data_IF_898853027100
#
_entry.id   IF_898853027100
#
_cell.length_a   1.000
_cell.length_b   1.000
_cell.length_c   1.000
_cell.angle_alpha   90.00
_cell.angle_beta   90.00
_cell.angle_gamma   90.00
#
_symmetry.space_group_name_H-M   'P 1'
#
loop_
_entity.id
_entity.type
_entity.pdbx_description
1 polymer ?
#
# COMPACT_ATOMS: atom_id res chain seq x y z
N UNK A 1 -15.95 12.56 24.20
CA UNK A 1 -15.23 11.65 26.04
C UNK A 1 -13.78 10.97 25.34
N UNK A 2 -13.47 10.20 24.52
CA UNK A 2 -12.07 9.56 24.14
C UNK A 2 -10.92 10.75 24.59
N UNK A 3 -11.10 11.87 23.51
CA UNK A 3 -10.40 12.72 23.96
C UNK A 3 -10.18 13.68 25.27
N UNK A 4 -11.24 14.01 25.88
CA UNK A 4 -11.09 14.38 27.23
C UNK A 4 -10.25 13.57 28.41
N UNK A 5 -10.71 12.03 28.11
CA UNK A 5 -10.11 11.45 28.81
C UNK A 5 -8.58 11.35 28.80
N UNK A 6 -7.98 11.56 27.16
CA UNK A 6 -6.35 11.65 26.97
C UNK A 6 -5.78 12.74 27.33
N UNK A 7 -6.53 13.60 27.53
CA UNK A 7 -6.11 14.97 28.36
C UNK A 7 -6.06 14.82 29.66
N UNK A 8 -7.26 14.27 30.73
CA UNK A 8 -7.07 13.97 31.56
C UNK A 8 -5.93 12.91 32.15
N UNK A 9 -5.32 11.96 31.35
CA UNK A 9 -4.15 10.60 31.35
C UNK A 9 -2.86 11.04 31.04
N UNK A 10 -2.74 12.08 30.25
CA UNK A 10 -1.57 12.62 29.69
C UNK A 10 -1.06 14.06 30.13
N UNK A 11 -0.34 13.73 31.09
CA UNK A 11 0.41 15.26 31.78
C UNK A 11 0.72 16.62 30.91
N UNK A 12 1.24 15.33 29.86
CA UNK A 12 2.05 16.76 28.30
C UNK A 12 1.27 17.51 27.26
N UNK A 13 -0.12 16.83 27.73
CA UNK A 13 -1.21 17.57 26.92
C UNK A 13 -1.58 18.56 27.59
N UNK A 14 -1.72 19.67 27.03
CA UNK A 14 -2.57 21.29 27.74
C UNK A 14 -3.72 21.46 27.05
N UNK A 15 -4.13 21.25 25.74
CA UNK A 15 -5.41 21.59 25.48
C UNK A 15 -5.67 20.56 24.30
N UNK A 16 -7.18 20.77 23.89
CA UNK A 16 -8.11 20.33 22.93
C UNK A 16 -8.45 21.01 21.77
N UNK A 17 -8.18 20.35 21.02
CA UNK A 17 -8.54 21.78 19.80
C UNK A 17 -9.82 21.04 19.06
N UNK A 18 -11.31 21.14 18.70
CA UNK A 18 -11.79 20.98 18.03
C UNK A 18 -12.11 20.77 16.97
N UNK A 19 -12.33 20.35 16.19
CA UNK A 19 -12.80 21.04 14.29
C UNK A 19 -14.11 20.19 14.54
N UNK A 20 -15.57 21.24 13.81
CA UNK A 20 -16.26 21.17 13.64
C UNK A 20 -17.02 21.29 14.53
N UNK A 21 -18.51 21.11 15.12
CA UNK A 21 -19.51 21.87 15.67
C UNK A 21 -19.77 21.27 16.98
N UNK A 22 -18.54 20.95 17.41
CA UNK A 22 -18.62 20.67 19.18
C UNK A 22 -18.33 21.76 19.89
N UNK A 23 -19.36 22.06 21.00
CA UNK A 23 -19.78 22.85 21.84
C UNK A 23 -18.94 22.97 23.16
N UNK A 24 -18.47 21.75 23.07
CA UNK A 24 -17.53 21.42 24.50
C UNK A 24 -16.56 22.69 25.22
N UNK A 25 -16.48 22.36 25.98
CA UNK A 25 -14.90 23.38 27.13
C UNK A 25 -13.46 23.34 26.05
N UNK A 26 -13.38 23.28 25.33
CA UNK A 26 -11.81 23.05 24.52
C UNK A 26 -12.06 24.42 23.53
N UNK A 27 -10.86 24.56 22.83
CA UNK A 27 -10.56 25.57 21.34
C UNK A 27 -11.41 25.27 20.15
N UNK A 28 -11.77 26.17 19.72
CA UNK A 28 -12.73 25.83 18.00
C UNK A 28 -11.35 26.03 17.21
N UNK A 29 -11.62 24.99 16.52
CA UNK A 29 -10.43 25.23 15.17
C UNK A 29 -10.64 26.37 14.21
N UNK A 30 -11.93 26.94 14.22
CA UNK A 30 -12.25 27.47 12.72
C UNK A 30 -12.22 28.80 13.92
N UNK A 31 -12.82 29.20 15.09
CA UNK A 31 -12.73 30.38 15.69
C UNK A 31 -11.01 30.79 15.89
N UNK A 32 -9.97 29.88 16.08
CA UNK A 32 -8.46 29.95 15.94
C UNK A 32 -7.76 30.54 14.39
N UNK A 33 -8.55 29.92 14.07
CA UNK A 33 -8.13 30.49 12.43
C UNK A 33 -8.41 31.95 12.36
N UNK A 34 -9.95 32.00 12.65
CA UNK A 34 -10.27 33.47 11.96
C UNK A 34 -9.50 34.77 13.05
N UNK A 35 -9.26 34.38 14.37
CA UNK A 35 -8.69 35.26 15.02
C UNK A 35 -6.84 35.64 14.72
N UNK A 36 -6.58 34.43 13.75
CA UNK A 36 -5.11 34.87 13.31
C UNK A 36 -5.24 35.42 11.74
N UNK A 37 -6.38 35.50 11.07
CA UNK A 37 -6.24 35.95 9.69
C UNK A 37 -5.27 37.25 9.73
N UNK A 38 -4.26 37.09 8.78
CA UNK A 38 -3.61 38.17 8.33
C UNK A 38 -2.53 38.58 9.32
N UNK A 39 -1.88 37.98 10.66
CA UNK A 39 -1.25 37.83 11.40
C UNK A 39 0.27 37.45 10.61
N UNK A 40 1.30 38.23 10.56
CA UNK A 40 2.45 37.76 9.80
C UNK A 40 3.34 36.69 11.19
N UNK A 41 3.54 35.46 10.26
CA UNK A 41 4.44 34.37 11.51
C UNK A 41 5.66 34.53 11.12
N UNK A 42 6.62 34.26 11.67
CA UNK A 42 7.80 33.84 11.72
C UNK A 42 8.22 32.46 11.36
N UNK A 43 8.64 32.32 10.25
CA UNK A 43 8.99 31.15 9.52
C UNK A 43 10.10 30.44 10.88
N UNK A 44 9.77 29.07 10.98
CA UNK A 44 11.21 28.43 12.04
C UNK A 44 12.13 28.07 10.98
N UNK A 45 13.52 27.73 11.40
CA UNK A 45 14.76 27.39 10.59
C UNK A 45 14.33 25.66 10.80
N UNK A 46 14.26 25.18 9.80
CA UNK A 46 14.48 23.43 10.07
C UNK A 46 16.05 23.50 9.17
N UNK A 47 16.15 22.55 9.89
CA UNK A 47 17.75 21.77 9.17
C UNK A 47 17.21 20.28 8.71
N UNK A 48 17.91 19.79 8.00
CA UNK A 48 17.91 18.58 7.04
C UNK A 48 17.65 17.58 7.53
N UNK A 49 18.42 17.20 8.75
CA UNK A 49 18.20 15.85 9.99
C UNK A 49 16.66 16.35 10.97
N UNK A 50 16.34 17.54 10.82
CA UNK A 50 15.32 17.80 11.51
C UNK A 50 13.80 16.83 12.01
N UNK A 51 13.12 16.52 12.45
CA UNK A 51 12.01 15.61 12.48
C UNK A 51 10.93 16.49 11.89
N UNK A 52 10.28 15.92 10.61
CA UNK A 52 8.74 16.53 10.06
C UNK A 52 8.26 15.90 10.11
N UNK A 53 8.26 14.46 10.22
CA UNK A 53 6.73 13.55 10.33
C UNK A 53 7.16 12.23 11.39
N UNK A 54 6.30 12.22 11.70
CA UNK A 54 6.27 10.24 12.49
C UNK A 54 5.10 9.88 12.13
N UNK A 55 5.82 8.41 11.00
CA UNK A 55 4.72 7.88 10.61
C UNK A 55 4.73 6.54 11.30
N UNK A 56 3.50 6.05 11.45
CA UNK A 56 2.88 5.31 12.59
C UNK A 56 3.36 4.04 11.73
N UNK A 57 3.34 3.20 12.47
CA UNK A 57 3.01 1.50 11.67
C UNK A 57 2.70 0.55 12.64
N UNK A 58 2.15 -0.04 12.06
CA UNK A 58 1.48 -1.63 13.15
C UNK A 58 2.58 -2.35 13.25
N UNK A 59 3.37 -2.07 14.33
CA UNK A 59 4.45 -3.42 14.77
C UNK A 59 3.86 -4.59 14.96
N UNK A 60 5.29 -5.84 14.91
CA UNK A 60 4.83 -6.88 14.72
C UNK A 60 4.61 -7.29 16.36
N UNK A 61 5.05 -6.48 17.00
CA UNK A 61 4.79 -6.67 18.52
C UNK A 61 3.55 -6.08 19.44
N UNK A 62 3.02 -5.93 18.65
CA UNK A 62 1.25 -5.38 18.82
C UNK A 62 1.14 -3.64 19.30
N UNK A 63 2.31 -3.01 19.58
CA UNK A 63 2.45 -1.22 19.86
C UNK A 63 2.72 -0.76 17.96
N UNK A 64 2.38 -0.01 17.78
CA UNK A 64 1.97 0.75 17.12
C UNK A 64 4.05 1.29 17.01
N UNK A 65 4.79 1.11 16.08
CA UNK A 65 6.26 2.07 15.84
C UNK A 65 5.94 3.41 15.14
N UNK A 66 7.26 4.64 15.77
CA UNK A 66 6.73 5.80 14.69
C UNK A 66 8.03 5.73 14.02
N UNK A 67 8.18 5.63 12.57
CA UNK A 67 9.40 5.80 12.06
C UNK A 67 9.52 7.42 11.81
N UNK A 68 10.68 7.96 12.03
CA UNK A 68 11.00 9.36 11.96
C UNK A 68 11.43 9.72 10.54
N UNK A 69 10.36 10.65 10.02
CA UNK A 69 10.65 11.61 9.09
C UNK A 69 11.20 12.82 8.71
N UNK A 70 12.51 12.56 8.60
CA UNK A 70 13.34 14.15 8.37
C UNK A 70 12.87 15.09 7.25
N UNK A 71 13.00 16.43 7.33
CA UNK A 71 12.66 17.42 6.30
C UNK A 71 13.61 17.45 4.91
N UNK A 72 14.65 16.77 5.65
CA UNK A 72 15.82 16.28 4.20
C UNK A 72 15.49 14.53 3.39
N UNK A 73 14.91 14.30 4.08
CA UNK A 73 14.64 12.36 3.55
C UNK A 73 13.22 13.51 2.24
N UNK A 74 12.27 13.97 3.30
CA UNK A 74 11.29 14.54 2.55
C UNK A 74 11.93 15.12 1.29
N UNK A 75 12.58 15.75 1.34
CA UNK A 75 13.20 16.69 0.49
C UNK A 75 13.54 15.74 -0.95
N UNK A 76 14.48 14.78 -0.69
CA UNK A 76 14.96 13.73 -1.76
C UNK A 76 13.22 13.03 -2.29
N UNK A 77 12.55 12.76 -1.67
CA UNK A 77 11.37 12.05 -1.56
C UNK A 77 10.26 12.56 -2.85
N UNK A 78 10.11 14.02 -2.33
CA UNK A 78 9.08 14.51 -3.14
C UNK A 78 10.47 14.71 -4.46
N UNK A 79 11.48 15.08 -4.77
CA UNK A 79 12.16 15.09 -6.07
C UNK A 79 12.22 13.89 -6.90
N UNK A 80 12.46 12.74 -6.08
CA UNK A 80 12.42 11.58 -6.72
C UNK A 80 10.86 11.08 -7.28
N UNK A 81 10.00 11.25 -6.02
CA UNK A 81 8.03 11.31 -6.76
C UNK A 81 8.23 11.84 -8.65
N UNK A 82 8.62 13.12 -7.98
CA UNK A 82 8.66 13.43 -9.64
C UNK A 82 9.61 13.77 -10.52
N UNK A 83 10.78 12.88 -10.52
CA UNK A 83 11.25 12.32 -11.68
C UNK A 83 10.52 10.95 -11.81
N UNK A 84 10.25 10.17 -11.27
CA UNK A 84 10.04 8.82 -11.35
C UNK A 84 8.80 8.26 -11.36
N UNK A 85 7.47 8.88 -11.00
CA UNK A 85 6.14 8.94 -10.52
C UNK A 85 5.45 9.46 -11.81
N UNK A 86 5.71 11.15 -11.32
CA UNK A 86 5.05 11.88 -12.08
C UNK A 86 6.18 13.03 -12.85
N UNK A 87 6.52 12.70 -14.00
CA UNK A 87 7.54 13.38 -14.81
C UNK A 87 7.16 13.94 -15.25
N UNK A 88 7.58 15.57 -15.60
CA UNK A 88 6.62 16.55 -16.46
C UNK A 88 5.77 17.17 -15.79
N UNK A 89 5.65 16.79 -14.51
CA UNK A 89 4.26 17.73 -13.41
C UNK A 89 4.85 19.15 -13.38
N UNK A 90 3.77 20.18 -14.02
CA UNK A 90 3.71 21.96 -13.44
C UNK A 90 2.73 22.56 -12.60
N UNK A 91 3.04 24.06 -12.68
CA UNK A 91 1.80 23.99 -12.21
C UNK A 91 0.59 24.21 -12.69
N UNK A 92 0.31 24.15 -13.88
CA UNK A 92 -0.78 23.64 -14.63
C UNK A 92 -1.34 22.28 -14.19
N UNK A 93 -0.66 21.48 -13.93
CA UNK A 93 -1.25 20.32 -13.54
C UNK A 93 -2.63 20.07 -12.25
N UNK A 94 -3.16 19.56 -12.39
CA UNK A 94 -4.08 19.50 -11.48
C UNK A 94 -4.23 17.58 -10.86
N UNK A 95 -3.76 17.27 -9.58
CA UNK A 95 -4.05 15.73 -8.75
C UNK A 95 -5.54 15.70 -7.98
N UNK A 96 -6.03 14.91 -7.34
CA UNK A 96 -6.95 14.19 -6.89
C UNK A 96 -7.09 14.08 -5.83
N UNK A 97 -7.51 14.05 -4.20
CA UNK A 97 -6.69 13.43 -3.63
C UNK A 97 -8.37 12.43 -3.14
N UNK A 98 -8.66 11.39 -2.79
CA UNK A 98 -9.11 9.71 -3.38
C UNK A 98 -9.01 8.96 -1.78
N UNK A 99 -7.44 9.05 -1.25
CA UNK A 99 -7.48 8.41 -0.10
C UNK A 99 -6.38 9.14 0.84
N UNK A 100 -6.77 8.93 2.00
CA UNK A 100 -6.46 9.56 3.43
C UNK A 100 -5.04 10.00 3.05
N UNK A 101 -4.67 11.38 3.18
CA UNK A 101 -3.87 12.79 3.47
C UNK A 101 -2.60 11.97 4.43
N UNK A 102 -2.97 11.42 5.57
CA UNK A 102 -2.44 10.80 6.81
C UNK A 102 -1.12 9.59 6.04
N UNK A 103 -1.31 9.24 5.05
CA UNK A 103 -0.57 8.04 4.43
C UNK A 103 0.10 8.52 2.80
N UNK A 104 0.08 7.66 2.00
CA UNK A 104 1.02 7.98 0.73
C UNK A 104 0.24 9.25 -0.19
N UNK A 105 -0.95 9.64 -0.04
CA UNK A 105 -2.01 10.49 -0.72
C UNK A 105 -1.29 11.99 0.00
N UNK A 106 -1.22 11.78 1.12
CA UNK A 106 -0.43 13.12 1.76
C UNK A 106 1.04 13.12 1.07
N UNK A 107 1.57 12.35 1.05
CA UNK A 107 3.23 12.54 0.65
C UNK A 107 3.01 13.12 -1.32
N UNK A 108 2.11 12.24 -1.68
CA UNK A 108 1.50 12.80 -3.23
C UNK A 108 1.05 14.06 -3.09
N UNK A 109 0.35 14.36 -1.91
CA UNK A 109 0.06 15.87 -2.28
C UNK A 109 1.46 17.40 -2.09
N UNK A 110 2.64 16.44 -1.56
CA UNK A 110 3.48 17.37 -1.62
C UNK A 110 4.35 17.74 -2.75
N UNK A 111 4.44 16.73 -3.24
CA UNK A 111 5.23 16.95 -5.00
C UNK A 111 4.21 18.01 -5.63
N UNK A 112 2.81 17.79 -5.23
CA UNK A 112 1.66 18.47 -5.88
C UNK A 112 2.09 19.88 -5.93
N UNK A 113 2.38 20.54 -4.88
CA UNK A 113 2.37 21.88 -4.27
C UNK A 113 3.86 22.15 -4.40
N UNK A 114 4.65 21.46 -4.31
CA UNK A 114 6.02 21.77 -4.61
C UNK A 114 6.20 21.93 -6.15
N UNK A 115 5.18 22.19 -6.97
CA UNK A 115 5.00 22.32 -8.83
C UNK A 115 4.31 23.48 -8.74
N UNK A 116 3.65 23.84 -7.34
CA UNK A 116 2.65 24.73 -7.48
C UNK A 116 0.75 24.19 -8.44
N UNK A 117 1.34 22.88 -8.57
CA UNK A 117 0.04 22.41 -9.01
C UNK A 117 -1.52 22.42 -8.20
N UNK A 118 -2.71 22.35 -8.91
CA UNK A 118 -3.72 22.71 -7.85
C UNK A 118 -4.26 20.86 -7.48
N UNK A 119 -4.83 20.79 -6.31
CA UNK A 119 -5.52 19.63 -5.49
C UNK A 119 -6.68 19.87 -5.49
N UNK A 120 -7.49 18.91 -5.66
CA UNK A 120 -9.35 18.76 -5.92
C UNK A 120 -9.19 17.86 -4.78
N UNK A 121 -9.93 18.00 -3.57
CA UNK A 121 -10.59 17.39 -2.62
C UNK A 121 -11.65 16.51 -2.55
N UNK A 122 -12.00 15.10 -2.56
CA UNK A 122 -13.07 14.68 -2.45
C UNK A 122 -13.91 14.87 -1.57
N UNK A 123 -14.99 15.57 -1.69
CA UNK A 123 -16.17 16.05 -0.71
C UNK A 123 -17.04 14.69 -0.20
N UNK A 124 -17.11 14.23 1.61
CA UNK A 124 -17.26 13.55 1.75
C UNK A 124 -16.56 12.69 2.83
N UNK A 125 -17.10 11.42 2.94
CA UNK A 125 -16.36 10.60 3.67
C UNK A 125 -16.13 9.43 2.99
N UNK A 126 -17.11 9.02 1.56
CA UNK A 126 -16.90 8.07 1.36
C UNK A 126 -16.21 8.37 -0.18
N UNK A 127 -15.85 7.44 -1.19
CA UNK A 127 -15.53 7.41 -2.82
C UNK A 127 -16.65 7.35 -3.21
N UNK A 128 -17.33 8.17 -3.82
CA UNK A 128 -17.95 8.47 -5.14
C UNK A 128 -17.72 8.61 -6.87
N UNK A 129 -17.99 7.31 -6.86
CA UNK A 129 -17.20 7.01 -8.12
C UNK A 129 -17.46 7.82 -9.42
N UNK A 130 -19.02 8.36 -9.69
CA UNK A 130 -19.50 9.03 -10.41
C UNK A 130 -19.38 10.85 -10.03
N UNK A 131 -18.99 11.11 -8.93
CA UNK A 131 -18.66 11.86 -8.36
C UNK A 131 -17.28 12.29 -8.76
N UNK A 132 -15.96 11.19 -8.44
CA UNK A 132 -14.71 11.28 -8.71
C UNK A 132 -14.51 11.73 -10.45
N UNK A 133 -15.25 11.03 -11.65
CA UNK A 133 -15.59 10.93 -12.59
C UNK A 133 -15.64 12.83 -13.20
N UNK A 134 -16.70 13.21 -12.76
CA UNK A 134 -17.47 14.63 -12.99
C UNK A 134 -15.78 15.15 -12.72
N UNK A 135 -15.57 15.33 -11.46
CA UNK A 135 -14.62 16.02 -11.12
C UNK A 135 -12.91 16.09 -12.07
N UNK A 136 -12.92 14.88 -12.39
CA UNK A 136 -11.68 14.42 -13.45
C UNK A 136 -11.77 14.87 -14.55
N UNK A 137 -13.07 15.24 -14.92
CA UNK A 137 -13.60 15.54 -16.26
C UNK A 137 -13.37 17.41 -16.28
N UNK A 138 -13.99 17.76 -14.88
CA UNK A 138 -14.20 19.13 -14.58
C UNK A 138 -13.13 20.03 -14.49
N UNK A 139 -12.33 19.59 -13.97
CA UNK A 139 -11.08 19.64 -13.29
C UNK A 139 -9.92 19.56 -14.59
N UNK A 140 -9.78 18.69 -15.78
CA UNK A 140 -8.82 18.07 -15.88
C UNK A 140 -7.77 17.93 -15.47
N UNK A 141 -8.01 16.78 -14.27
CA UNK A 141 -7.28 16.15 -12.97
C UNK A 141 -6.37 15.52 -14.39
N UNK A 142 -4.89 15.59 -13.88
CA UNK A 142 -3.93 14.79 -14.73
C UNK A 142 -3.32 13.51 -13.96
N UNK A 143 -3.54 13.80 -12.45
CA UNK A 143 -2.29 12.71 -11.63
C UNK A 143 -3.32 12.35 -10.25
N UNK A 144 -3.25 11.00 -9.70
CA UNK A 144 -3.49 10.88 -8.49
C UNK A 144 -2.77 9.99 -8.04
N UNK A 145 -2.67 9.70 -6.61
CA UNK A 145 -2.27 8.14 -5.89
C UNK A 145 -3.53 7.69 -5.38
N UNK A 146 -3.74 6.62 -5.48
CA UNK A 146 -4.78 5.58 -4.82
C UNK A 146 -4.19 4.03 -4.74
N UNK A 147 -5.13 3.53 -4.53
CA UNK A 147 -4.53 1.54 -3.92
C UNK A 147 -5.70 1.17 -5.10
N UNK A 148 -4.98 -0.33 -4.98
CA UNK A 148 -5.80 -1.19 -5.75
C UNK A 148 -7.29 -1.11 -6.10
N UNK A 149 -7.68 -1.40 -4.73
CA UNK A 149 -9.37 -1.26 -4.78
C UNK A 149 -9.76 -0.55 -4.70
N UNK A 150 -9.35 0.79 -4.91
CA UNK A 150 -9.90 2.21 -5.65
C UNK A 150 -10.03 1.87 -7.28
N UNK A 151 -8.71 1.72 -7.55
CA UNK A 151 -8.52 1.62 -9.03
C UNK A 151 -10.05 0.83 -9.75
N UNK A 152 -9.91 -0.34 -9.01
CA UNK A 152 -10.80 -1.14 -9.46
C UNK A 152 -11.99 -0.92 -9.27
N UNK A 153 -12.46 -0.08 -8.47
CA UNK A 153 -14.11 0.31 -7.65
C UNK A 153 -14.24 2.04 -9.22
N UNK A 154 -12.99 2.30 -9.37
CA UNK A 154 -13.78 3.73 -10.49
C UNK A 154 -13.53 2.67 -11.89
N UNK A 155 -12.60 2.15 -12.60
CA UNK A 155 -12.59 1.20 -13.63
C UNK A 155 -13.96 0.68 -13.81
N UNK A 156 -14.22 -0.06 -12.79
CA UNK A 156 -15.64 -0.81 -13.20
C UNK A 156 -17.11 -0.09 -12.97
N UNK A 157 -16.78 0.68 -12.59
CA UNK A 157 -18.14 2.19 -12.45
C UNK A 157 -18.57 2.57 -13.97
N UNK A 158 -19.96 2.23 -14.09
CA UNK A 158 -20.15 2.68 -15.81
C UNK A 158 -19.87 4.15 -16.11
N UNK A 159 -19.75 5.07 -14.80
CA UNK A 159 -19.28 6.42 -15.40
C UNK A 159 -17.80 6.78 -15.44
N UNK A 160 -17.06 5.99 -15.50
CA UNK A 160 -16.19 5.47 -16.56
C UNK A 160 -15.93 5.36 -17.88
N UNK A 161 -17.32 5.60 -18.40
CA UNK A 161 -17.53 5.51 -20.00
C UNK A 161 -18.14 6.98 -19.87
N UNK A 162 -18.47 7.65 -19.45
CA UNK A 162 -19.09 8.73 -19.65
C UNK A 162 -18.52 9.60 -19.28
N UNK A 163 -17.81 10.19 -19.01
CA UNK A 163 -16.82 11.54 -18.47
C UNK A 163 -15.60 12.07 -18.89
N UNK A 164 -15.26 12.59 -19.51
CA UNK A 164 -13.96 12.69 -20.25
C UNK A 164 -12.40 12.58 -19.29
N UNK A 165 -11.39 11.87 -19.73
CA UNK A 165 -10.65 11.48 -18.71
C UNK A 165 -8.92 11.73 -19.62
N UNK A 166 -9.36 11.87 -20.87
CA UNK A 166 -8.00 12.21 -21.58
C UNK A 166 -7.04 13.17 -21.16
N UNK A 167 -7.67 13.94 -19.95
CA UNK A 167 -6.09 14.73 -19.53
C UNK A 167 -5.24 13.99 -18.20
N UNK A 168 -6.07 12.85 -17.97
CA UNK A 168 -5.16 11.83 -17.10
C UNK A 168 -3.89 11.60 -17.79
N UNK A 169 -3.04 11.46 -17.16
CA UNK A 169 -1.90 11.06 -17.22
C UNK A 169 -0.57 9.77 -16.93
N UNK A 170 -1.33 10.68 -15.47
CA UNK A 170 -0.47 9.50 -13.98
C UNK A 170 -1.77 8.97 -12.84
N UNK A 171 -1.85 7.43 -12.60
CA UNK A 171 -2.57 6.86 -12.10
C UNK A 171 -2.30 6.00 -10.74
N UNK A 172 -1.48 6.53 -9.89
CA UNK A 172 -0.60 6.34 -9.33
C UNK A 172 -1.17 5.04 -7.88
N UNK A 173 -0.45 3.51 -8.80
CA UNK A 173 -1.08 2.78 -7.59
C UNK A 173 0.33 2.07 -6.94
N UNK A 174 -0.50 2.02 -5.19
CA UNK A 174 0.50 1.32 -4.53
C UNK A 174 -0.41 0.22 -3.12
N UNK A 175 0.50 0.16 -2.20
CA UNK A 175 0.08 -0.40 -0.70
C UNK A 175 -0.80 -1.99 -0.64
N UNK A 176 -0.70 -1.86 -1.62
CA UNK A 176 -0.80 -3.63 -1.86
C UNK A 176 -1.14 -4.33 -3.30
N UNK A 177 -1.07 -5.25 -3.37
CA UNK A 177 -0.80 -6.47 -4.67
C UNK A 177 -1.63 -5.57 -5.62
N UNK A 178 -1.52 -5.64 -6.98
CA UNK A 178 -2.30 -5.13 -7.89
C UNK A 178 -2.71 -6.32 -8.84
N UNK A 179 -3.72 -6.92 -8.97
CA UNK A 179 -4.38 -8.51 -9.62
C UNK A 179 -4.30 -7.87 -10.94
N UNK A 180 -3.46 -9.46 -11.99
CA UNK A 180 -3.25 -8.94 -13.21
C UNK A 180 -4.86 -8.56 -13.98
N UNK A 181 -6.15 -9.33 -13.86
CA UNK A 181 -7.14 -8.73 -14.46
C UNK A 181 -7.34 -7.44 -14.07
N UNK A 182 -7.38 -7.30 -12.73
CA UNK A 182 -7.82 -5.91 -13.00
C UNK A 182 -6.86 -4.79 -13.04
N UNK A 183 -5.52 -4.82 -13.34
CA UNK A 183 -4.34 -4.28 -14.00
C UNK A 183 -5.37 -4.00 -15.25
N UNK A 184 -5.41 -5.13 -16.26
CA UNK A 184 -5.59 -5.13 -17.26
C UNK A 184 -6.98 -4.23 -17.66
N UNK A 185 -7.65 -4.55 -16.54
CA UNK A 185 -9.53 -3.82 -17.12
C UNK A 185 -9.15 -2.19 -16.66
N UNK A 186 -8.23 -1.39 -15.95
CA UNK A 186 -7.59 -0.40 -15.82
C UNK A 186 -6.87 0.48 -17.09
N UNK A 187 -6.29 -1.21 -17.79
CA UNK A 187 -5.90 -0.26 -19.14
C UNK A 187 -6.05 0.03 -20.21
N UNK A 188 -7.29 -1.35 -19.86
CA UNK A 188 -8.33 -1.24 -21.29
C UNK A 188 -9.00 0.13 -21.08
N UNK A 189 -9.56 0.61 -19.92
CA UNK A 189 -10.17 1.76 -19.84
C UNK A 189 -9.93 3.21 -19.53
N UNK A 190 -8.44 3.11 -19.23
CA UNK A 190 -7.75 4.32 -19.03
C UNK A 190 -6.41 4.38 -19.92
N UNK A 191 -6.05 3.39 -20.89
CA UNK A 191 -4.86 3.87 -21.78
C UNK A 191 -3.74 3.45 -20.37
N UNK A 192 -2.31 3.96 -21.01
CA UNK A 192 -1.18 4.21 -20.33
C UNK A 192 -1.03 4.78 -19.68
N UNK A 193 -1.35 5.34 -18.25
CA UNK A 193 -1.41 6.20 -17.31
C UNK A 193 -1.60 5.81 -16.27
N UNK A 194 -1.16 3.97 -16.36
CA UNK A 194 -1.05 2.82 -15.08
C UNK A 194 0.58 3.65 -14.70
N UNK A 195 0.80 3.84 -12.98
CA UNK A 195 1.80 4.16 -12.39
C UNK A 195 2.25 2.95 -10.98
N UNK A 196 3.00 2.23 -10.82
CA UNK A 196 3.07 1.15 -9.95
C UNK A 196 4.24 1.65 -8.94
N UNK A 197 3.90 1.87 -7.39
CA UNK A 197 5.36 1.43 -6.75
C UNK A 197 5.17 0.59 -5.72
N UNK A 198 6.34 0.29 -4.98
CA UNK A 198 6.52 -0.79 -4.14
C UNK A 198 7.12 0.56 -2.59
N UNK A 199 6.03 0.08 -1.71
CA UNK A 199 7.26 0.38 -0.30
C UNK A 199 6.79 0.71 0.66
N UNK A 200 7.02 1.37 1.92
CA UNK A 200 6.30 1.14 3.21
C UNK A 200 6.47 2.58 3.73
N UNK A 201 6.03 2.67 4.90
CA UNK A 201 5.82 4.43 5.65
C UNK A 201 7.35 4.73 6.40
N UNK A 202 8.18 3.66 6.49
CA UNK A 202 9.56 4.12 6.81
C UNK A 202 10.69 4.39 5.72
N UNK A 203 10.48 3.80 4.21
CA UNK A 203 10.30 4.32 3.24
C UNK A 203 10.28 5.69 2.37
N UNK A 204 8.77 6.22 2.84
CA UNK A 204 7.94 6.73 1.98
C UNK A 204 7.76 6.41 0.88
N UNK A 205 7.49 5.16 0.26
CA UNK A 205 7.32 4.23 -0.92
C UNK A 205 8.16 4.70 -1.66
N UNK A 206 9.28 4.46 -1.03
CA UNK A 206 10.90 5.24 -2.50
C UNK A 206 11.58 3.94 -2.77
N UNK A 207 11.29 1.83 -2.69
CA UNK A 207 11.87 1.27 -2.87
C UNK A 207 12.08 1.14 -4.34
N UNK A 208 10.63 0.96 -5.08
CA UNK A 208 10.34 0.42 -6.30
C UNK A 208 9.51 1.32 -7.28
N UNK A 209 9.46 0.96 -8.48
CA UNK A 209 8.62 1.57 -9.22
C UNK A 209 8.26 1.09 -10.59
N UNK A 210 7.00 0.96 -11.13
CA UNK A 210 7.11 0.63 -12.50
C UNK A 210 6.48 1.67 -13.33
N UNK A 211 7.01 2.26 -14.45
CA UNK A 211 6.12 3.52 -14.77
C UNK A 211 5.64 2.70 -15.74
N UNK A 212 4.63 3.61 -16.74
CA UNK A 212 3.50 3.75 -17.27
C UNK A 212 3.68 2.72 -18.45
N UNK A 213 5.07 3.26 -19.07
CA UNK A 213 5.71 2.39 -20.39
C UNK A 213 5.99 1.02 -19.79
N UNK A 214 6.25 -0.11 -19.15
CA UNK A 214 6.16 -1.63 -18.27
C UNK A 214 4.94 -1.78 -18.00
N UNK A 215 3.58 -1.12 -18.37
CA UNK A 215 2.67 -1.87 -18.30
C UNK A 215 2.07 -2.21 -19.70
N UNK A 216 1.38 -3.63 -19.46
CA UNK A 216 1.10 -3.97 -21.61
C UNK A 216 -0.51 -4.62 -21.01
N UNK A 217 -0.77 -5.00 -21.97
CA UNK A 217 -2.24 -5.41 -22.09
C UNK A 217 -2.22 -7.06 -22.34
N UNK A 218 -1.04 -7.34 -23.39
CA UNK A 218 -0.50 -8.50 -24.32
C UNK A 218 0.02 -9.07 -23.04
N UNK A 219 0.21 -10.38 -22.74
CA UNK A 219 0.63 -11.57 -21.13
C UNK A 219 1.42 -11.86 -22.39
N UNK A 220 1.82 -12.21 -23.12
CA UNK A 220 3.08 -12.60 -24.28
C UNK A 220 3.74 -11.65 -24.23
N UNK A 221 3.70 -10.41 -23.90
CA UNK A 221 4.80 -9.25 -24.30
C UNK A 221 6.03 -9.41 -23.26
N UNK A 222 6.91 -9.67 -23.91
CA UNK A 222 8.23 -9.91 -22.58
C UNK A 222 8.81 -8.26 -22.25
N UNK A 223 7.57 -7.50 -22.42
CA UNK A 223 7.71 -6.51 -21.14
C UNK A 223 6.29 -6.10 -20.67
N UNK A 224 5.42 -7.16 -20.37
CA UNK A 224 4.47 -6.84 -19.72
C UNK A 224 4.56 -7.21 -18.31
N UNK A 225 5.57 -7.59 -17.66
CA UNK A 225 6.08 -7.39 -16.45
C UNK A 225 4.94 -7.75 -15.22
N UNK A 226 4.50 -9.38 -15.77
CA UNK A 226 3.05 -9.51 -15.05
C UNK A 226 3.89 -9.99 -13.29
N UNK A 227 3.25 -9.35 -12.17
CA UNK A 227 3.78 -9.80 -10.66
C UNK A 227 4.79 -8.84 -10.02
N UNK A 228 5.50 -8.25 -11.28
CA UNK A 228 6.74 -7.42 -10.72
C UNK A 228 6.09 -6.12 -9.99
N UNK A 229 6.99 -5.45 -9.26
CA UNK A 229 6.55 -4.16 -8.40
C UNK A 229 7.84 -3.23 -8.97
N UNK A 230 8.70 -3.70 -10.44
CA UNK A 230 9.31 -2.36 -11.35
C UNK A 230 10.60 -2.53 -10.50
N UNK A 231 11.25 -1.79 -10.89
CA UNK A 231 12.77 -1.74 -10.77
C UNK A 231 13.34 -0.50 -9.43
N UNK A 232 14.29 -0.62 -9.14
CA UNK A 232 14.65 0.49 -8.01
C UNK A 232 14.71 1.83 -8.41
N UNK A 233 13.70 2.40 -7.34
CA UNK A 233 14.23 4.54 -7.32
C UNK A 233 14.94 4.95 -8.09
N UNK A 234 15.25 5.97 -8.64
CA UNK A 234 16.02 6.59 -8.75
C UNK A 234 16.96 7.34 -7.59
N UNK A 235 18.14 6.55 -7.37
CA UNK A 235 19.02 7.51 -5.94
C UNK A 235 18.87 5.74 -4.62
N UNK A 236 17.70 5.09 -4.75
CA UNK A 236 17.90 3.86 -4.13
C UNK A 236 18.49 2.95 -4.52
N UNK A 237 18.99 2.00 -3.81
CA UNK A 237 20.05 0.51 -3.85
C UNK A 237 18.72 -0.55 -3.73
N UNK A 238 18.73 -1.24 -3.93
CA UNK A 238 18.21 -2.96 -3.39
C UNK A 238 19.24 -3.79 -3.19
N UNK A 239 18.70 -4.76 -2.53
CA UNK A 239 19.61 -5.75 -2.35
C UNK A 239 18.49 -7.44 -1.77
N UNK A 240 18.75 -8.75 -2.79
CA UNK A 240 18.03 -9.56 -1.74
C UNK A 240 18.88 -10.54 -0.83
N UNK A 241 18.81 -10.07 0.12
CA UNK A 241 19.79 -11.04 1.33
C UNK A 241 19.12 -11.94 1.87
N UNK A 242 20.25 -12.60 2.33
CA UNK A 242 19.54 -14.39 3.00
C UNK A 242 19.93 -14.39 4.41
N UNK A 243 19.63 -14.80 5.50
CA UNK A 243 19.60 -14.80 6.89
C UNK A 243 21.10 -14.78 7.44
N UNK A 244 22.35 -14.26 6.44
CA UNK A 244 23.29 -13.99 7.16
C UNK A 244 23.88 -12.77 6.59
N UNK A 245 23.26 -11.88 5.74
CA UNK A 245 23.32 -10.78 5.37
C UNK A 245 24.12 -10.92 4.04
N UNK A 246 23.72 -11.75 3.35
CA UNK A 246 24.84 -12.14 2.04
C UNK A 246 23.67 -11.86 0.84
N UNK A 247 24.00 -11.40 -0.12
CA UNK A 247 23.56 -11.02 -1.31
C UNK A 247 23.41 -12.00 -2.17
N UNK A 248 22.18 -12.31 -2.62
CA UNK A 248 21.49 -13.60 -3.31
C UNK A 248 21.48 -12.76 -4.82
N UNK A 249 21.57 -14.17 -5.66
CA UNK A 249 21.40 -13.79 -7.31
C UNK A 249 20.59 -13.12 -7.73
N UNK A 250 20.59 -13.11 -8.73
CA UNK A 250 18.78 -13.06 -9.71
C UNK A 250 18.20 -14.70 -10.08
N UNK A 251 16.88 -14.63 -9.44
CA UNK A 251 15.98 -15.53 -9.24
C UNK A 251 15.97 -16.56 -7.89
N UNK A 252 16.96 -16.02 -7.08
CA UNK A 252 16.71 -16.31 -5.59
C UNK A 252 16.44 -15.56 -4.56
N UNK A 253 15.02 -16.41 -3.80
CA UNK A 253 13.96 -15.26 -3.21
C UNK A 253 14.79 -15.56 -1.64
N UNK A 254 14.73 -13.72 -1.11
CA UNK A 254 15.39 -13.58 -0.27
C UNK A 254 14.77 -12.56 0.60
N UNK A 255 15.15 -11.98 1.81
CA UNK A 255 14.67 -10.48 1.73
C UNK A 255 15.14 -9.48 1.45
N UNK A 256 13.91 -8.44 1.13
CA UNK A 256 13.68 -7.56 0.25
C UNK A 256 14.63 -6.29 1.11
N UNK A 257 15.80 -5.44 0.84
CA UNK A 257 16.39 -4.45 1.57
C UNK A 257 16.51 -3.47 0.68
N UNK A 258 16.56 -2.69 1.39
CA UNK A 258 17.11 -1.13 0.71
C UNK A 258 17.83 -0.29 1.43
N UNK A 259 18.62 0.72 0.66
CA UNK A 259 19.60 1.54 1.33
C UNK A 259 19.44 2.94 0.72
N UNK A 260 19.60 4.23 1.54
CA UNK A 260 19.60 5.28 0.31
C UNK A 260 18.51 6.43 0.80
N UNK A 261 18.71 7.81 0.49
CA UNK A 261 17.98 8.96 1.45
C UNK A 261 16.99 9.13 1.76
N UNK A 262 15.83 8.23 1.01
CA UNK A 262 14.20 8.02 1.61
C UNK A 262 14.57 6.95 2.95
N UNK A 263 15.44 5.99 3.66
CA UNK A 263 14.80 5.64 4.59
C UNK A 263 14.85 6.23 5.39
N UNK A 264 14.28 6.51 6.28
CA UNK A 264 13.93 6.95 7.84
C UNK A 264 15.26 7.04 8.87
N UNK A 265 15.38 7.85 9.55
CA UNK A 265 15.90 8.45 10.84
C UNK A 265 16.38 7.58 11.67
N UNK A 266 15.07 6.39 11.60
CA UNK A 266 14.82 5.46 12.92
C UNK A 266 13.62 5.31 13.14
N UNK A 267 12.95 4.37 14.20
CA UNK A 267 11.93 4.28 15.24
C UNK A 267 12.15 5.51 16.46
N UNK A 268 11.13 6.69 16.11
CA UNK A 268 11.40 7.11 17.71
C UNK A 268 11.66 6.66 19.19
N UNK A 269 12.24 6.95 19.91
CA UNK A 269 12.38 6.36 21.38
C UNK A 269 12.75 4.68 21.15
N UNK A 270 12.63 4.15 19.99
CA UNK A 270 12.75 2.76 19.82
C UNK A 270 14.16 2.49 19.20
N UNK A 271 15.16 2.71 20.07
CA UNK A 271 16.46 2.00 19.06
C UNK A 271 16.89 1.03 19.06
N UNK A 272 16.28 -0.25 19.94
CA UNK A 272 16.67 -1.75 19.81
C UNK A 272 15.79 -2.34 18.08
N UNK A 273 14.52 -1.30 18.05
CA UNK A 273 14.02 -1.62 16.82
C UNK A 273 14.42 -1.06 15.84
N UNK A 274 15.50 0.33 15.33
CA UNK A 274 15.94 1.05 14.82
C UNK A 274 17.29 0.08 14.34
N UNK A 275 17.90 -0.55 15.16
CA UNK A 275 19.10 -1.45 15.42
C UNK A 275 18.96 -2.32 14.31
N UNK A 276 17.53 -3.22 14.62
CA UNK A 276 17.04 -4.67 13.89
C UNK A 276 16.83 -4.40 12.76
N UNK A 277 16.10 -2.69 12.51
CA UNK A 277 15.63 -2.85 10.98
C UNK A 277 16.71 -2.60 10.30
N UNK A 278 17.90 -1.71 10.88
CA UNK A 278 19.10 -1.27 9.74
C UNK A 278 20.23 -2.29 10.12
N UNK A 279 20.17 -3.76 10.05
CA UNK A 279 20.94 -4.28 10.44
C UNK A 279 21.69 -4.51 9.08
N UNK A 280 23.16 -4.49 9.26
CA UNK A 280 24.29 -4.46 7.97
C UNK A 280 24.44 -3.14 7.43
N UNK A 281 23.54 -2.29 7.53
CA UNK A 281 23.30 -0.83 6.99
C UNK A 281 22.47 -1.03 5.84
N UNK A 282 21.48 -2.05 5.61
CA UNK A 282 20.23 -1.91 5.14
C UNK A 282 19.06 -1.83 5.62
N UNK A 283 17.94 -1.12 5.45
CA UNK A 283 16.78 -1.47 5.95
C UNK A 283 16.18 -2.50 5.23
N UNK A 284 15.64 -3.29 6.39
CA UNK A 284 15.30 -4.54 6.35
C UNK A 284 13.33 -4.34 5.98
N UNK A 285 12.92 -4.54 5.08
CA UNK A 285 10.98 -4.27 4.80
C UNK A 285 10.73 -5.77 5.44
N UNK A 286 10.84 -6.56 5.54
CA UNK A 286 10.52 -7.89 6.08
C UNK A 286 9.76 -8.67 4.77
N UNK A 287 10.28 -7.69 3.85
CA UNK A 287 8.85 -8.52 2.41
C UNK A 287 10.23 -9.38 1.91
N UNK A 288 9.49 -10.56 1.16
CA UNK A 288 10.25 -11.81 0.94
C UNK A 288 10.24 -11.61 -0.92
N UNK A 289 11.23 -11.42 -1.49
CA UNK A 289 11.24 -11.84 -2.90
C UNK A 289 12.35 -11.75 -3.71
N UNK A 290 12.84 -11.74 -4.91
CA UNK A 290 14.15 -11.84 -5.91
C UNK A 290 13.54 -10.50 -6.79
N UNK A 291 14.93 -10.81 -7.29
CA UNK A 291 15.69 -9.67 -8.70
C UNK A 291 15.61 -10.62 -9.73
N UNK A 292 15.02 -10.27 -11.04
CA UNK A 292 15.10 -11.25 -11.83
C UNK A 292 16.47 -10.55 -12.97
N UNK A 293 16.97 -11.43 -13.85
CA UNK A 293 17.92 -10.32 -14.71
C UNK A 293 17.96 -9.46 -15.29
N UNK A 294 16.36 -9.20 -15.28
CA UNK A 294 16.66 -7.58 -15.81
C UNK A 294 16.45 -6.53 -14.74
N UNK A 295 16.77 -6.72 -13.85
CA UNK A 295 16.51 -5.91 -12.88
C UNK A 295 15.44 -6.33 -12.29
N UNK A 296 14.58 -6.58 -12.59
CA UNK A 296 12.82 -6.27 -11.73
C UNK A 296 12.66 -6.87 -10.47
N UNK A 297 12.00 -6.24 -9.60
CA UNK A 297 11.94 -6.72 -8.52
C UNK A 297 10.36 -7.26 -8.24
N UNK A 298 10.50 -8.82 -7.64
CA UNK A 298 8.66 -9.48 -7.45
C UNK A 298 8.67 -9.64 -6.16
N UNK A 299 7.93 -9.68 -5.34
CA UNK A 299 7.20 -9.50 -4.39
C UNK A 299 6.82 -10.99 -3.46
N UNK A 300 7.01 -11.97 -3.03
CA UNK A 300 6.44 -13.40 -3.12
C UNK A 300 5.87 -13.26 -1.72
N UNK A 301 6.05 -12.43 -0.64
CA UNK A 301 5.10 -12.14 0.17
C UNK A 301 5.79 -11.35 1.46
N UNK A 302 4.99 -11.45 3.00
CA UNK A 302 5.78 -11.39 4.39
C UNK A 302 6.77 -11.98 4.72
N UNK A 303 7.62 -12.26 5.21
CA UNK A 303 8.76 -13.34 6.31
C UNK A 303 7.68 -13.07 7.07
N UNK A 304 6.84 -12.74 7.90
CA UNK A 304 5.77 -12.98 9.11
C UNK A 304 4.32 -13.75 8.53
N UNK A 305 4.01 -13.90 7.07
CA UNK A 305 2.52 -14.36 6.56
C UNK A 305 3.18 -15.35 5.82
N UNK A 306 4.78 -16.29 5.66
CA UNK A 306 5.00 -17.50 5.41
C UNK A 306 4.70 -18.76 6.37
N UNK A 307 4.12 -19.92 6.18
CA UNK A 307 4.20 -20.87 6.73
C UNK A 307 4.86 -21.57 6.65
N UNK A 308 5.38 -22.58 7.21
CA UNK A 308 6.31 -24.07 6.92
C UNK A 308 5.34 -25.14 7.14
N UNK A 309 5.19 -25.66 5.70
CA UNK A 309 4.14 -26.72 5.75
C UNK A 309 4.93 -27.90 4.82
N UNK A 310 5.22 -29.09 5.54
CA UNK A 310 6.41 -30.54 6.03
C UNK A 310 7.72 -30.29 5.35
N UNK A 311 8.15 -29.00 5.92
CA UNK A 311 9.19 -28.57 6.15
C UNK A 311 9.89 -27.55 4.95
N UNK A 312 8.63 -27.39 3.82
CA UNK A 312 8.40 -26.28 2.50
C UNK A 312 7.97 -25.18 3.33
N UNK A 313 8.77 -24.06 2.71
CA UNK A 313 8.21 -22.72 2.38
C UNK A 313 6.99 -22.39 1.37
N UNK A 314 5.75 -21.85 2.57
CA UNK A 314 4.85 -21.23 1.59
C UNK A 314 4.19 -20.49 1.67
N UNK A 315 4.28 -19.30 0.66
CA UNK A 315 3.91 -17.92 0.49
C UNK A 315 2.57 -17.99 0.17
N UNK A 316 1.89 -17.60 0.68
CA UNK A 316 0.45 -16.81 0.78
C UNK A 316 -0.06 -16.85 -0.55
N UNK A 317 0.71 -15.70 -1.13
CA UNK A 317 0.25 -14.78 -2.26
C UNK A 317 0.32 -15.39 -3.46
N UNK A 318 1.16 -16.65 -3.47
CA UNK A 318 1.19 -17.42 -4.92
C UNK A 318 -0.05 -18.10 -5.23
N UNK A 319 -0.43 -18.63 -4.02
CA UNK A 319 -2.25 -19.14 -3.76
C UNK A 319 -2.97 -18.20 -4.20
N UNK A 320 -3.06 -17.10 -3.59
CA UNK A 320 -3.77 -15.96 -3.71
C UNK A 320 -3.66 -15.30 -5.43
N UNK A 321 -2.99 -15.28 -5.95
CA UNK A 321 -2.86 -15.19 -7.05
C UNK A 321 -3.75 -16.10 -8.26
N UNK A 322 -3.03 -17.08 -7.80
CA UNK A 322 -3.77 -18.74 -8.89
C UNK A 322 -5.45 -18.72 -8.20
N UNK A 323 -5.62 -18.36 -6.88
CA UNK A 323 -7.28 -18.19 -7.10
C UNK A 323 -8.13 -17.22 -7.14
N UNK A 324 -7.27 -15.99 -7.23
CA UNK A 324 -7.96 -14.47 -7.85
C UNK A 324 -8.28 -14.94 -9.17
N UNK A 325 -7.39 -15.81 -10.02
CA UNK A 325 -8.02 -15.66 -11.35
C UNK A 325 -9.24 -16.84 -11.95
N UNK A 326 -10.11 -17.29 -10.75
CA UNK A 326 -11.21 -18.02 -10.77
C UNK A 326 -12.14 -17.06 -10.78
N UNK A 327 -13.40 -16.88 -11.48
CA UNK A 327 -14.05 -15.96 -11.86
C UNK A 327 -15.09 -15.74 -10.74
N UNK A 328 -15.21 -16.98 -10.28
CA UNK A 328 -16.40 -17.08 -8.79
C UNK A 328 -15.59 -16.58 -7.45
N UNK A 329 -14.37 -16.15 -7.46
CA UNK A 329 -13.23 -15.42 -6.72
C UNK A 329 -13.61 -14.03 -6.39
N UNK A 330 -14.08 -13.39 -5.83
CA UNK A 330 -13.87 -12.32 -5.54
C UNK A 330 -12.86 -11.73 -4.50
N UNK A 331 -12.65 -12.06 -3.76
CA UNK A 331 -11.27 -11.47 -2.35
C UNK A 331 -10.74 -13.52 -1.70
N UNK A 332 -9.66 -13.05 -1.55
CA UNK A 332 -9.34 -14.56 -0.70
C UNK A 332 -8.01 -14.04 -0.04
N UNK A 333 -8.10 -14.76 1.05
CA UNK A 333 -6.66 -14.51 1.97
C UNK A 333 -6.57 -15.57 2.26
N UNK A 334 -5.31 -16.32 1.95
CA UNK A 334 -4.63 -17.47 3.02
C UNK A 334 -3.52 -17.35 3.52
N UNK A 335 -3.46 -18.40 4.46
CA UNK A 335 -2.42 -18.32 6.00
C UNK A 335 -2.65 -19.44 6.70
N UNK A 336 -1.05 -19.71 6.88
CA UNK A 336 -0.62 -21.07 7.89
C UNK A 336 -1.86 -20.61 8.92
N UNK A 337 -2.04 -22.21 9.23
CA UNK A 337 -2.70 -22.51 10.55
C UNK A 337 -1.90 -24.02 11.33
N UNK A 338 -1.72 -24.51 12.19
CA UNK A 338 -0.87 -25.43 13.05
C UNK A 338 -1.96 -26.52 12.57
N UNK A 339 -1.09 -27.55 12.28
CA UNK A 339 -1.32 -28.77 12.14
C UNK A 339 -0.58 -30.21 12.47
N UNK A 340 -0.85 -31.01 13.25
CA UNK A 340 -0.15 -32.23 13.86
C UNK A 340 0.75 -32.95 13.01
N UNK A 341 0.85 -32.96 11.53
CA UNK A 341 1.03 -33.68 10.85
C UNK A 341 2.32 -32.87 9.81
N UNK A 342 2.20 -32.08 9.69
CA UNK A 342 2.74 -30.83 8.66
C UNK A 342 3.42 -29.93 9.28
N UNK A 343 3.38 -29.64 10.67
CA UNK A 343 3.88 -28.44 11.58
C UNK A 343 2.83 -27.50 11.08
N UNK A 344 2.60 -26.67 9.93
CA UNK A 344 1.57 -25.89 9.60
C UNK A 344 0.97 -26.74 8.26
N UNK A 345 -0.73 -25.73 8.19
CA UNK A 345 -1.10 -26.16 6.87
C UNK A 345 -1.48 -24.99 6.48
N UNK A 346 -1.80 -24.50 5.31
CA UNK A 346 -2.73 -23.16 4.40
C UNK A 346 -4.01 -23.67 5.09
N UNK A 347 -4.51 -22.62 5.09
CA UNK A 347 -6.41 -22.64 5.15
C UNK A 347 -6.33 -20.95 4.23
N UNK A 348 -7.72 -20.80 3.10
CA UNK A 348 -7.96 -19.74 2.72
C UNK A 348 -9.31 -19.32 3.08
N UNK A 349 -9.68 -18.26 3.07
CA UNK A 349 -10.73 -17.02 3.64
C UNK A 349 -11.32 -16.77 1.94
N UNK A 350 -12.79 -17.09 1.48
CA UNK A 350 -12.76 -16.55 -0.10
C UNK A 350 -14.11 -15.89 0.05
N UNK A 351 -14.33 -14.66 -0.38
CA UNK A 351 -15.37 -13.75 -0.55
C UNK A 351 -15.74 -14.12 -2.08
N UNK A 352 -17.16 -14.82 -2.26
CA UNK A 352 -17.63 -15.06 -3.45
C UNK A 352 -18.02 -13.94 -4.99
N UNK A 353 -17.33 -13.94 -5.76
CA UNK A 353 -18.40 -13.09 -6.90
C UNK A 353 -19.89 -13.20 -7.04
N UNK A 354 -20.52 -12.31 -6.63
CA UNK A 354 -22.00 -12.72 -6.95
C UNK A 354 -22.47 -12.96 -7.93
N UNK A 355 -21.95 -12.45 -8.90
CA UNK A 355 -22.45 -12.17 -10.58
C UNK A 355 -21.75 -13.47 -11.08
N UNK A 356 -21.34 -14.64 -10.74
CA UNK A 356 -20.54 -15.75 -11.14
C UNK A 356 -21.22 -16.72 -10.88
N UNK A 357 -20.70 -17.87 -11.36
CA UNK A 357 -21.07 -19.37 -10.36
C UNK A 357 -20.42 -19.80 -9.85
N UNK A 358 -21.12 -20.04 -8.71
CA UNK A 358 -20.71 -20.99 -7.34
C UNK A 358 -18.97 -21.05 -7.44
N UNK A 359 -18.11 -20.66 -6.77
CA UNK A 359 -16.92 -21.53 -6.73
C UNK A 359 -17.44 -22.04 -5.39
N UNK A 360 -17.43 -23.09 -5.45
CA UNK A 360 -17.23 -24.34 -4.34
C UNK A 360 -15.99 -24.74 -3.73
N UNK A 361 -15.57 -25.52 -2.84
CA UNK A 361 -14.32 -26.21 -2.59
C UNK A 361 -13.60 -27.20 -3.51
N UNK A 362 -14.31 -28.12 -4.50
CA UNK A 362 -14.46 -28.74 -5.47
C UNK A 362 -13.75 -27.89 -6.46
N UNK A 363 -14.64 -27.06 -7.08
CA UNK A 363 -14.48 -25.84 -8.14
C UNK A 363 -12.57 -25.43 -8.00
N UNK A 364 -12.28 -24.86 -6.60
CA UNK A 364 -11.10 -24.07 -5.88
C UNK A 364 -9.78 -25.08 -6.40
N UNK A 365 -10.01 -26.30 -5.48
CA UNK A 365 -9.04 -27.60 -5.72
C UNK A 365 -8.71 -27.71 -7.68
N UNK A 366 -9.92 -27.95 -7.74
CA UNK A 366 -9.87 -27.58 -9.62
C UNK A 366 -8.90 -27.16 -10.21
N UNK A 367 -9.16 -25.65 -10.05
CA UNK A 367 -8.59 -24.87 -10.71
C UNK A 367 -7.27 -24.74 -10.07
N UNK A 368 -6.64 -24.88 -8.54
CA UNK A 368 -5.43 -25.29 -8.59
C UNK A 368 -4.63 -26.28 -9.19
N UNK A 369 -5.18 -27.04 -9.95
CA UNK A 369 -4.64 -28.06 -10.22
C UNK A 369 -3.91 -27.57 -11.35
N UNK A 370 -2.59 -28.01 -11.92
CA UNK A 370 -1.68 -27.79 -12.44
C UNK A 370 -1.08 -26.53 -12.59
N UNK A 371 -1.41 -25.37 -11.93
CA UNK A 371 -1.12 -23.92 -11.74
C UNK A 371 -0.60 -23.82 -10.26
N UNK A 372 -0.55 -24.94 -8.98
CA UNK A 372 0.04 -24.95 -8.15
C UNK A 372 0.31 -25.96 -7.58
N UNK A 373 1.63 -26.16 -7.15
CA UNK A 373 2.11 -27.37 -6.32
C UNK A 373 1.39 -28.04 -5.41
N UNK A 374 1.01 -29.18 -5.12
CA UNK A 374 -0.03 -29.95 -4.34
C UNK A 374 0.09 -29.62 -2.89
N UNK A 375 1.65 -29.42 -2.41
CA UNK A 375 1.67 -29.39 -1.10
C UNK A 375 1.36 -27.76 -0.42
N UNK A 376 1.50 -26.87 -1.53
CA UNK A 376 1.14 -25.41 -1.50
C UNK A 376 -0.35 -25.34 -1.10
N UNK A 377 -1.34 -26.06 -1.90
CA UNK A 377 -2.90 -26.05 -1.50
C UNK A 377 -3.55 -25.98 -0.24
N UNK A 378 -4.46 -25.07 -0.02
CA UNK A 378 -5.09 -24.67 1.22
C UNK A 378 -5.61 -25.92 1.71
N UNK A 379 -5.46 -26.30 3.25
CA UNK A 379 -6.44 -27.72 3.25
C UNK A 379 -7.74 -27.67 3.48
N UNK A 380 -8.56 -26.66 3.71
CA UNK A 380 -9.92 -25.66 4.05
C UNK A 380 -9.88 -24.64 2.93
N UNK A 381 -11.21 -24.33 2.66
CA UNK A 381 -11.43 -22.91 2.66
C UNK A 381 -12.94 -22.77 3.13
N UNK A 382 -12.83 -21.56 3.65
CA UNK A 382 -14.13 -20.83 4.67
C UNK A 382 -14.68 -19.59 3.53
N UNK A 383 -16.13 -20.00 3.27
CA UNK A 383 -16.45 -18.57 2.56
C UNK A 383 -17.17 -17.74 3.24
N UNK A 384 -17.05 -16.62 3.21
CA UNK A 384 -17.51 -15.32 4.09
C UNK A 384 -18.03 -14.29 2.97
N UNK A 385 -19.35 -13.57 3.76
CA UNK A 385 -19.87 -12.78 2.54
C UNK A 385 -19.00 -11.13 2.50
N UNK A 386 -17.80 -10.79 3.17
CA UNK A 386 -17.09 -10.04 3.11
C UNK A 386 -15.67 -10.13 3.89
N UNK A 387 -14.52 -9.37 3.33
CA UNK A 387 -13.72 -9.74 4.10
C UNK A 387 -13.13 -8.66 5.15
N UNK A 388 -12.68 -8.74 6.25
CA UNK A 388 -12.19 -7.37 7.14
C UNK A 388 -11.28 -6.93 6.79
N UNK A 389 -11.42 -5.87 6.59
CA UNK A 389 -10.22 -4.72 6.27
C UNK A 389 -9.79 -3.94 6.94
N UNK A 390 -8.46 -3.32 7.23
CA UNK A 390 -7.81 -2.26 8.23
C UNK A 390 -8.64 -0.75 7.62
N UNK A 391 -8.66 -0.27 8.74
CA UNK A 391 -8.82 1.76 7.95
C UNK A 391 -8.65 2.25 6.59
N UNK A 392 -7.13 1.53 6.22
CA UNK A 392 -7.01 1.74 5.24
C UNK A 392 -7.43 0.79 3.64
N UNK A 393 -8.25 -0.08 3.88
CA UNK A 393 -8.47 -1.15 3.04
C UNK A 393 -7.68 -1.77 2.53
N UNK A 394 -6.81 -2.72 3.51
CA UNK A 394 -5.78 -3.86 3.98
C UNK A 394 -6.96 -5.01 4.72
N UNK A 395 -6.05 -6.32 4.02
CA UNK A 395 -6.93 -7.94 4.65
C UNK A 395 -5.25 -7.74 5.70
N UNK A 396 -5.68 -8.10 6.86
CA UNK A 396 -4.78 -8.02 8.10
C UNK A 396 -5.44 -9.66 8.19
N UNK A 397 -3.98 -10.58 7.94
CA UNK A 397 -4.48 -11.69 8.11
C UNK A 397 -4.06 -12.27 9.60
N UNK A 398 -3.41 -11.70 10.34
CA UNK A 398 -3.59 -11.87 11.63
C UNK A 398 -4.94 -12.04 12.47
N UNK A 399 -5.74 -10.35 12.15
CA UNK A 399 -7.20 -11.03 12.57
C UNK A 399 -8.08 -11.85 12.33
N UNK A 400 -7.92 -12.56 10.72
CA UNK A 400 -8.49 -13.50 10.63
C UNK A 400 -8.23 -14.26 11.01
N UNK A 401 -6.86 -14.98 11.47
CA UNK A 401 -5.95 -16.40 12.04
C UNK A 401 -7.06 -15.82 13.27
N UNK A 402 -7.00 -15.30 13.97
CA UNK A 402 -7.77 -14.85 15.82
C UNK A 402 -9.07 -15.19 15.08
N UNK A 403 -9.90 -14.46 14.10
CA UNK A 403 -11.38 -14.68 14.12
C UNK A 403 -11.71 -16.12 14.00
N UNK A 404 -10.81 -17.20 13.16
CA UNK A 404 -11.34 -18.15 12.97
C UNK A 404 -10.58 -19.38 13.87
N UNK A 405 -10.08 -18.86 14.43
CA UNK A 405 -9.30 -19.25 16.43
C UNK A 405 -10.83 -19.52 16.75
N UNK A 406 -10.67 -17.99 17.15
CA UNK A 406 -12.22 -17.90 18.15
C UNK A 406 -13.46 -18.72 17.68
N UNK A 407 -13.62 -19.05 16.35
CA UNK A 407 -14.75 -19.87 16.24
C UNK A 407 -13.98 -21.16 16.24
N UNK A 408 -12.86 -21.23 16.86
CA UNK A 408 -13.28 -23.02 17.04
C UNK A 408 -12.66 -23.69 15.68
N UNK A 409 -12.18 -22.73 14.59
CA UNK A 409 -12.15 -23.64 13.32
C UNK A 409 -10.67 -24.40 12.92
N UNK A 410 -9.41 -24.48 14.25
CA UNK A 410 -8.70 -25.18 14.37
C UNK A 410 -7.63 -24.60 15.52
#
# INVERSE_FOLDING_TARGET
DHAKRVLEEADSLKFLICIGDDQGDHLDYESMIESHLGQEFKDETVEYDDPLWFFYTSGTTGRPKAGVLTHGQMNFVVNNHLADLIPGTTEQDVSIAVAPLSHGAGVHMLLNVARGASLVLMPGNKLDPELFWQLVERHRVSNLFTVPTIVKMLVEHESVDRYDHSSLRYMIYAGAPMYRADQKKALEKLGQVMVQYYGMGEVTGCITYLPTEMHSLDDEDPNANIGSCGIPRTGMEIAILDSNLKSLKAGEVGEICCRGPAVCAGYHDNPDATEEAMEGGWFHTGDLGYVDERGLVYITGRSSDMYISGGANVYPREIEEVLLTHPGVSEVAVFGVPDEKWGETGVAIVVRNPHTEIADEAALYQHLDGKCARYRWPSRFFFWDTMPKSGYGKIVKKDLREMLKNQGMF
#
